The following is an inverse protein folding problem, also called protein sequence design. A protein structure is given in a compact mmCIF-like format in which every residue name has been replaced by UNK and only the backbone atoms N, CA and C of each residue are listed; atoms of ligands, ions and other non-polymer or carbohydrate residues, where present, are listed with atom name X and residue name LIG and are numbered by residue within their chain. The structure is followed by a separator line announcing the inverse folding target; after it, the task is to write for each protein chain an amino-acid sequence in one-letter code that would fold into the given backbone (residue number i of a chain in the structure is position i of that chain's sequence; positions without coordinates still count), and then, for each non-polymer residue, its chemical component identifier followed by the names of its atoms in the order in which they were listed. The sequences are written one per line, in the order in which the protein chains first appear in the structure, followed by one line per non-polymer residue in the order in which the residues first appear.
data_IF_201819403084
#
_entry.id   IF_201819403084
#
_cell.length_a   1.000
_cell.length_b   1.000
_cell.length_c   1.000
_cell.angle_alpha   90.00
_cell.angle_beta   90.00
_cell.angle_gamma   90.00
#
_symmetry.space_group_name_H-M   'P 1'
#
loop_
_entity.id
_entity.type
_entity.pdbx_description
1 polymer ?
#
# COMPACT_ATOMS: atom_id res chain seq x y z
N UNK A 1 35.98 20.97 -41.33
CA UNK A 1 35.28 19.94 -42.28
C UNK A 1 34.15 19.70 -42.11
N UNK A 2 33.18 19.85 -43.09
CA UNK A 2 31.99 19.65 -43.38
C UNK A 2 31.13 18.07 -43.26
N UNK A 3 30.25 18.22 -42.22
CA UNK A 3 29.21 17.04 -43.25
C UNK A 3 27.80 16.65 -42.19
N UNK A 4 26.36 17.60 -42.16
CA UNK A 4 25.23 16.60 -42.78
C UNK A 4 24.49 16.00 -41.74
N UNK A 5 23.77 16.88 -41.24
CA UNK A 5 22.29 17.02 -41.84
C UNK A 5 21.87 15.94 -42.48
N UNK A 6 20.97 14.75 -41.97
CA UNK A 6 19.87 14.00 -42.21
C UNK A 6 18.78 13.99 -41.49
N UNK A 7 17.57 14.87 -42.16
CA UNK A 7 15.95 14.89 -41.83
C UNK A 7 15.68 13.34 -43.08
N UNK A 8 14.61 12.48 -42.16
CA UNK A 8 14.21 11.59 -42.43
C UNK A 8 13.47 11.33 -41.87
N UNK A 9 11.79 11.82 -41.94
CA UNK A 9 10.43 10.85 -41.47
C UNK A 9 9.97 10.45 -40.88
N UNK A 10 9.03 10.86 -40.05
CA UNK A 10 7.78 9.86 -39.45
C UNK A 10 7.19 9.40 -40.38
N UNK A 11 7.42 7.67 -39.48
CA UNK A 11 6.33 6.53 -39.65
C UNK A 11 5.27 6.61 -38.71
N UNK A 12 4.21 6.95 -38.98
CA UNK A 12 3.22 6.63 -38.06
C UNK A 12 2.85 5.33 -38.49
N UNK A 13 2.75 4.12 -37.60
CA UNK A 13 2.37 3.11 -37.47
C UNK A 13 1.20 2.41 -36.28
N UNK A 14 0.66 2.43 -36.80
CA UNK A 14 -0.51 1.45 -35.98
C UNK A 14 -0.31 0.20 -36.31
N UNK A 15 -0.14 -0.16 -35.02
CA UNK A 15 -0.25 -2.14 -35.44
C UNK A 15 -1.21 -2.33 -34.45
N UNK A 16 -2.85 -2.28 -34.54
CA UNK A 16 -3.55 -3.43 -34.59
C UNK A 16 -3.57 -4.72 -34.45
N UNK A 17 -3.03 -5.46 -33.79
CA UNK A 17 -3.05 -7.00 -33.28
C UNK A 17 -4.24 -7.68 -32.90
N UNK A 18 -5.48 -8.02 -33.94
CA UNK A 18 -6.67 -8.45 -33.92
C UNK A 18 -6.26 -10.19 -34.01
N UNK A 19 -6.32 -11.38 -32.74
CA UNK A 19 -6.55 -12.71 -33.41
C UNK A 19 -7.58 -13.17 -32.29
N UNK A 20 -8.49 -13.75 -32.91
CA UNK A 20 -9.79 -14.29 -33.10
C UNK A 20 -9.39 -15.85 -32.94
N UNK A 21 -9.75 -16.51 -32.01
CA UNK A 21 -10.70 -17.65 -31.97
C UNK A 21 -10.25 -18.90 -32.89
N UNK A 22 -9.83 -20.12 -32.15
CA UNK A 22 -10.16 -21.56 -32.69
C UNK A 22 -9.52 -22.19 -30.94
N UNK A 23 -10.21 -22.81 -30.45
CA UNK A 23 -10.84 -23.99 -30.44
C UNK A 23 -10.74 -25.47 -30.17
N UNK A 24 -10.01 -25.77 -29.44
CA UNK A 24 -10.50 -27.23 -29.04
C UNK A 24 -10.37 -27.92 -27.67
N UNK A 25 -11.50 -28.72 -27.38
CA UNK A 25 -11.75 -29.14 -25.96
C UNK A 25 -10.75 -30.40 -25.86
N UNK A 26 -10.16 -31.01 -24.59
CA UNK A 26 -9.27 -32.10 -23.93
C UNK A 26 -10.09 -31.66 -22.41
N UNK A 27 -11.39 -32.74 -22.07
CA UNK A 27 -11.60 -33.48 -20.49
C UNK A 27 -10.52 -34.52 -20.83
N UNK A 28 -9.68 -34.38 -19.54
CA UNK A 28 -8.79 -35.21 -18.82
C UNK A 28 -8.83 -35.76 -17.24
N UNK A 29 -10.46 -36.73 -17.01
CA UNK A 29 -10.75 -37.00 -16.14
C UNK A 29 -9.53 -37.52 -15.15
N UNK A 30 -9.24 -36.76 -14.11
CA UNK A 30 -8.04 -38.13 -12.71
C UNK A 30 -9.55 -38.49 -11.84
N UNK A 31 -9.36 -40.16 -11.85
CA UNK A 31 -10.29 -40.71 -11.11
C UNK A 31 -9.77 -41.02 -9.36
N UNK A 32 -10.34 -40.41 -8.67
CA UNK A 32 -9.86 -40.13 -7.37
C UNK A 32 -10.40 -41.56 -6.62
N UNK A 33 -9.08 -42.39 -6.20
CA UNK A 33 -8.80 -43.66 -5.83
C UNK A 33 -9.70 -43.72 -4.75
N UNK A 34 -11.05 -44.11 -4.21
CA UNK A 34 -11.90 -44.25 -2.95
C UNK A 34 -10.77 -44.93 -1.58
N UNK A 35 -10.47 -44.40 -0.59
CA UNK A 35 -9.80 -45.02 0.74
C UNK A 35 -10.86 -45.59 1.30
N UNK A 36 -11.23 -47.02 1.50
CA UNK A 36 -12.35 -47.35 2.17
C UNK A 36 -12.38 -47.35 3.94
N UNK A 37 -13.56 -46.63 4.50
CA UNK A 37 -13.57 -46.58 5.76
C UNK A 37 -13.68 -48.39 6.54
N UNK A 38 -12.74 -48.41 7.27
CA UNK A 38 -13.08 -49.03 8.02
C UNK A 38 -13.92 -48.83 9.48
N UNK A 39 -14.98 -49.38 9.78
CA UNK A 39 -15.75 -49.11 10.68
C UNK A 39 -15.36 -50.42 12.07
N UNK A 40 -14.70 -49.37 13.14
CA UNK A 40 -14.53 -49.91 14.27
C UNK A 40 -15.40 -49.14 15.31
N UNK A 41 -16.57 -50.23 16.21
CA UNK A 41 -17.30 -49.60 17.04
C UNK A 41 -16.91 -49.54 18.26
N UNK A 42 -16.58 -47.92 18.58
CA UNK A 42 -16.18 -48.05 20.07
C UNK A 42 -17.29 -48.11 21.34
N UNK A 43 -17.42 -48.81 22.04
CA UNK A 43 -17.98 -48.93 23.30
C UNK A 43 -18.28 -47.95 24.46
N UNK A 44 -19.53 -47.29 24.02
CA UNK A 44 -19.80 -46.20 24.79
C UNK A 44 -19.44 -46.96 26.56
N UNK A 45 -18.27 -46.31 27.34
CA UNK A 45 -18.21 -46.31 28.40
C UNK A 45 -19.12 -45.11 29.58
N UNK A 46 -20.07 -45.48 30.37
CA UNK A 46 -20.90 -44.65 31.09
C UNK A 46 -20.15 -43.74 31.97
N UNK A 47 -19.37 -42.82 32.07
CA UNK A 47 -19.05 -42.24 33.14
C UNK A 47 -20.17 -41.69 34.72
N UNK A 48 -20.04 -41.88 35.44
CA UNK A 48 -21.40 -41.37 36.72
C UNK A 48 -21.22 -39.53 36.58
N UNK A 49 -22.63 -39.60 37.21
CA UNK A 49 -23.35 -38.16 37.33
C UNK A 49 -22.21 -37.02 38.13
N UNK A 50 -21.59 -36.16 37.97
CA UNK A 50 -20.94 -35.39 38.85
C UNK A 50 -22.38 -34.09 39.11
N UNK A 51 -22.60 -34.32 40.50
CA UNK A 51 -23.60 -33.21 41.41
C UNK A 51 -23.17 -31.90 41.36
N UNK A 52 -23.92 -31.13 40.82
CA UNK A 52 -23.61 -29.19 41.57
C UNK A 52 -22.84 -28.43 40.86
N UNK A 53 -23.14 -27.84 39.46
CA UNK A 53 -22.49 -26.83 39.17
C UNK A 53 -23.97 -25.57 39.53
N UNK A 54 -23.37 -24.58 40.33
CA UNK A 54 -24.28 -23.47 40.52
C UNK A 54 -23.87 -22.74 39.00
N UNK A 55 -25.26 -22.31 38.45
CA UNK A 55 -25.48 -21.70 37.25
C UNK A 55 -24.48 -19.92 37.43
N UNK A 56 -23.66 -19.95 36.60
CA UNK A 56 -23.03 -18.13 36.73
C UNK A 56 -24.35 -17.49 36.31
N UNK A 57 -24.09 -16.48 37.40
CA UNK A 57 -24.89 -15.48 37.30
C UNK A 57 -24.66 -14.99 35.71
N UNK A 58 -26.20 -14.36 35.18
CA UNK A 58 -26.57 -14.12 33.90
C UNK A 58 -25.82 -12.73 33.56
N UNK A 59 -25.00 -12.93 32.17
CA UNK A 59 -24.75 -11.94 31.48
C UNK A 59 -25.24 -10.47 31.97
N UNK A 60 -24.00 -9.60 32.27
CA UNK A 60 -25.15 -8.18 33.10
C UNK A 60 -25.83 -7.96 31.57
N UNK A 61 -26.84 -7.16 31.82
CA UNK A 61 -27.56 -6.48 30.25
C UNK A 61 -26.29 -5.88 29.48
N UNK A 62 -26.99 -6.04 28.32
CA UNK A 62 -26.07 -5.30 27.18
C UNK A 62 -26.25 -3.87 27.32
N UNK A 63 -25.28 -3.02 27.45
CA UNK A 63 -25.15 -1.57 27.28
C UNK A 63 -26.25 -1.21 26.25
N UNK A 64 -27.07 -0.40 26.92
CA UNK A 64 -28.37 0.10 26.37
C UNK A 64 -27.66 0.68 24.92
N UNK A 65 -28.46 0.79 23.72
CA UNK A 65 -28.52 1.23 22.23
C UNK A 65 -27.74 2.40 22.66
N UNK A 66 -26.66 2.99 22.76
CA UNK A 66 -26.22 4.65 22.20
C UNK A 66 -27.16 4.81 21.58
N UNK A 67 -28.13 6.23 21.90
CA UNK A 67 -28.52 6.73 20.94
C UNK A 67 -27.82 8.20 20.57
N UNK A 68 -27.20 7.88 19.22
CA UNK A 68 -26.16 8.87 18.76
C UNK A 68 -26.85 10.34 17.62
N UNK A 69 -28.22 9.80 17.65
CA UNK A 69 -29.02 11.10 16.74
C UNK A 69 -28.00 11.61 15.42
N UNK A 70 -27.93 12.88 15.46
CA UNK A 70 -27.55 13.40 14.08
C UNK A 70 -26.05 13.00 14.13
N UNK A 71 -25.31 12.43 14.72
CA UNK A 71 -23.49 11.91 14.88
C UNK A 71 -24.08 10.20 13.74
N UNK A 72 -24.92 9.58 13.57
CA UNK A 72 -24.92 8.77 12.90
C UNK A 72 -25.22 9.04 11.63
N UNK A 73 -26.48 9.91 11.56
CA UNK A 73 -26.06 10.23 9.59
C UNK A 73 -24.87 10.96 9.20
N UNK A 74 -24.21 11.50 10.02
CA UNK A 74 -22.94 12.25 9.66
C UNK A 74 -21.56 10.69 9.91
N UNK A 75 -21.60 10.01 10.45
CA UNK A 75 -20.75 9.14 10.64
C UNK A 75 -21.21 8.04 9.35
N UNK A 76 -22.12 8.05 8.85
CA UNK A 76 -22.35 7.53 7.67
C UNK A 76 -21.89 7.88 6.39
N UNK A 77 -22.36 9.32 6.36
CA UNK A 77 -21.80 10.13 5.31
C UNK A 77 -20.36 10.63 5.02
N UNK A 78 -19.55 10.29 5.92
CA UNK A 78 -17.86 10.04 5.97
C UNK A 78 -17.56 9.18 6.00
N UNK A 79 -17.96 7.71 6.04
CA UNK A 79 -17.97 6.57 5.60
C UNK A 79 -18.32 6.28 4.25
N UNK A 80 -19.59 6.50 3.61
CA UNK A 80 -20.01 6.37 2.21
C UNK A 80 -19.09 7.35 1.69
N UNK A 81 -18.39 9.08 1.96
CA UNK A 81 -17.09 9.65 0.98
C UNK A 81 -16.58 9.12 1.25
N UNK A 82 -15.86 8.04 2.11
CA UNK A 82 -14.59 8.19 1.66
C UNK A 82 -14.36 6.37 1.74
N UNK A 83 -15.43 5.52 1.34
CA UNK A 83 -15.42 4.27 1.04
C UNK A 83 -14.81 3.49 1.87
N UNK A 84 -15.06 3.97 2.99
CA UNK A 84 -14.50 2.79 4.49
C UNK A 84 -15.85 1.99 4.91
N UNK A 85 -15.21 1.08 5.33
CA UNK A 85 -16.02 0.07 6.53
C UNK A 85 -15.97 0.61 7.51
N UNK A 86 -16.80 0.34 8.79
CA UNK A 86 -16.80 0.73 10.32
C UNK A 86 -15.29 0.76 10.73
N UNK A 87 -15.10 -0.24 10.62
CA UNK A 87 -13.68 -0.43 11.34
C UNK A 87 -12.48 0.53 10.37
N UNK A 88 -12.57 0.28 9.01
CA UNK A 88 -11.62 1.54 8.25
C UNK A 88 -11.85 2.85 8.71
N UNK A 89 -12.95 3.63 8.87
CA UNK A 89 -13.57 4.44 9.61
C UNK A 89 -13.04 4.64 10.49
N UNK A 90 -13.05 3.49 11.58
CA UNK A 90 -12.87 3.88 13.22
C UNK A 90 -11.21 4.25 13.33
N UNK A 91 -10.89 3.23 12.70
CA UNK A 91 -9.12 3.27 12.05
C UNK A 91 -8.55 4.80 11.42
N UNK A 92 -9.03 5.16 10.82
CA UNK A 92 -9.02 6.45 10.13
C UNK A 92 -8.96 7.15 10.66
N UNK A 93 -10.08 7.71 12.00
CA UNK A 93 -10.15 8.80 13.38
C UNK A 93 -9.03 8.51 13.94
N UNK A 94 -8.64 7.32 14.62
CA UNK A 94 -7.67 6.87 15.72
C UNK A 94 -6.12 7.59 14.98
N UNK A 95 -5.70 7.13 13.64
CA UNK A 95 -5.01 7.83 12.91
C UNK A 95 -4.89 9.48 12.61
N UNK A 96 -5.86 9.62 12.25
CA UNK A 96 -5.95 11.10 12.40
C UNK A 96 -5.52 11.47 13.65
N UNK A 97 -6.09 11.26 14.79
CA UNK A 97 -5.55 11.36 16.10
C UNK A 97 -4.75 11.42 16.34
N UNK A 98 -4.09 10.20 16.51
CA UNK A 98 -2.27 9.76 16.74
C UNK A 98 -1.64 10.80 15.80
N UNK A 99 -1.87 11.28 14.93
CA UNK A 99 -1.00 11.93 13.60
C UNK A 99 -1.52 13.84 13.42
N UNK A 100 -1.33 14.51 14.61
CA UNK A 100 -1.59 15.52 14.69
C UNK A 100 -0.76 16.69 13.75
N UNK A 101 -1.55 17.10 12.93
CA UNK A 101 -0.95 18.14 11.88
C UNK A 101 -0.77 17.73 10.55
N UNK A 102 -0.83 15.91 10.23
CA UNK A 102 -0.76 15.29 9.08
C UNK A 102 -1.69 14.84 9.03
N UNK A 103 -2.33 15.28 7.27
CA UNK A 103 -3.28 14.76 6.09
C UNK A 103 -3.28 13.66 5.43
N UNK A 104 -4.10 12.91 5.59
CA UNK A 104 -4.52 12.13 4.46
C UNK A 104 -4.16 11.88 2.91
N UNK A 105 -3.24 11.57 2.72
CA UNK A 105 -3.16 11.70 1.22
C UNK A 105 -3.30 10.57 0.86
N UNK A 106 -4.07 10.06 -1.00
CA UNK A 106 -4.11 9.09 -1.53
C UNK A 106 -3.46 9.29 -3.18
N UNK A 107 -2.89 8.21 -4.07
CA UNK A 107 -2.07 8.10 -4.71
C UNK A 107 -1.66 6.94 -5.29
N UNK A 108 -0.69 6.44 -6.73
CA UNK A 108 -0.74 5.53 -6.79
C UNK A 108 0.27 6.15 -8.54
N UNK A 109 0.57 4.35 -9.27
CA UNK A 109 0.83 4.10 -10.65
C UNK A 109 -0.39 5.14 -11.41
N UNK A 110 0.69 5.34 -12.77
CA UNK A 110 -0.32 6.49 -13.69
C UNK A 110 -1.65 5.23 -14.09
N UNK A 111 -1.22 3.73 -14.51
CA UNK A 111 -2.54 3.13 -14.80
C UNK A 111 -3.45 2.15 -13.78
N UNK A 112 -3.02 3.25 -12.73
CA UNK A 112 -4.01 2.81 -11.34
C UNK A 112 -4.24 1.41 -10.46
N UNK A 113 -3.48 0.81 -11.50
CA UNK A 113 -2.94 -1.09 -10.98
C UNK A 113 -2.56 -0.84 -9.34
N UNK A 114 -1.02 -0.38 -9.22
CA UNK A 114 -0.77 0.38 -8.06
C UNK A 114 -1.77 1.27 -6.91
N UNK A 115 -2.24 1.20 -6.02
CA UNK A 115 -2.72 2.41 -5.26
C UNK A 115 -2.31 2.32 -3.61
N UNK A 116 -1.94 3.41 -2.91
CA UNK A 116 -1.75 3.62 -1.65
C UNK A 116 -1.96 4.66 -1.16
N UNK A 117 -2.05 5.03 0.24
CA UNK A 117 -2.45 6.01 1.50
C UNK A 117 -1.30 6.57 2.16
N UNK A 118 -1.27 7.68 2.32
CA UNK A 118 0.12 8.25 3.46
C UNK A 118 -1.09 9.05 4.25
N UNK A 119 -0.12 9.18 5.08
CA UNK A 119 -0.03 10.73 6.31
C UNK A 119 1.15 11.06 6.10
N UNK A 120 0.76 12.05 5.93
CA UNK A 120 2.04 13.12 5.49
C UNK A 120 1.66 14.75 5.85
N UNK A 121 2.55 15.66 6.09
CA UNK A 121 1.86 16.86 5.75
C UNK A 121 1.94 17.59 4.36
N UNK A 122 0.63 18.47 4.55
CA UNK A 122 0.19 18.98 3.54
C UNK A 122 1.06 19.90 2.45
N UNK A 123 2.52 20.03 3.39
CA UNK A 123 3.62 20.79 2.94
C UNK A 123 4.80 20.02 2.78
N UNK A 124 4.96 19.57 1.54
CA UNK A 124 5.50 18.21 1.20
C UNK A 124 6.95 18.78 1.29
N UNK A 125 8.45 18.24 1.75
CA UNK A 125 9.25 18.33 1.68
C UNK A 125 10.38 17.21 1.19
N UNK A 126 10.65 17.58 -0.63
CA UNK A 126 10.70 16.33 -1.43
C UNK A 126 12.75 16.40 -1.43
N UNK A 127 12.95 15.20 -1.48
CA UNK A 127 14.53 15.28 -1.88
C UNK A 127 14.97 15.15 -3.62
N UNK A 128 15.27 15.65 -3.59
CA UNK A 128 15.97 15.25 -5.35
C UNK A 128 17.64 14.90 -4.94
N UNK A 129 17.84 13.26 -5.22
CA UNK A 129 18.55 12.64 -5.22
C UNK A 129 19.74 12.96 -6.44
N UNK A 130 20.79 13.58 -6.55
CA UNK A 130 21.86 13.81 -7.60
C UNK A 130 22.24 12.41 -8.04
N UNK A 131 21.99 11.30 -7.31
CA UNK A 131 22.91 10.13 -7.65
C UNK A 131 22.27 9.56 -8.98
N UNK A 132 23.75 8.67 -9.74
CA UNK A 132 23.52 8.31 -11.46
C UNK A 132 21.81 7.97 -11.53
N UNK A 133 21.17 6.92 -10.66
CA UNK A 133 19.98 6.07 -11.08
C UNK A 133 18.80 6.92 -10.79
N UNK A 134 18.88 7.92 -9.56
CA UNK A 134 17.86 8.99 -9.34
C UNK A 134 17.73 9.88 -10.79
N UNK A 135 18.86 10.44 -11.03
CA UNK A 135 18.76 11.59 -11.93
C UNK A 135 18.37 10.72 -13.55
N UNK A 136 18.65 9.56 -13.67
CA UNK A 136 18.35 9.09 -14.98
C UNK A 136 16.38 8.88 -14.96
N UNK A 137 16.08 8.67 -13.72
CA UNK A 137 14.98 8.40 -13.11
C UNK A 137 13.89 9.52 -12.92
N UNK A 138 14.47 10.80 -13.06
CA UNK A 138 14.47 11.81 -12.62
C UNK A 138 13.23 12.06 -11.24
N UNK A 139 14.12 10.77 -9.81
CA UNK A 139 13.17 10.04 -8.81
C UNK A 139 13.19 11.56 -7.48
N UNK A 140 12.16 12.00 -7.62
CA UNK A 140 12.11 12.83 -6.06
C UNK A 140 10.95 12.51 -5.22
N UNK A 141 11.36 12.08 -4.11
CA UNK A 141 10.48 11.63 -2.97
C UNK A 141 10.63 12.67 -1.78
N UNK A 142 9.76 12.37 -0.91
CA UNK A 142 9.45 12.25 0.62
C UNK A 142 9.51 11.31 1.14
N UNK A 143 9.87 11.46 2.25
CA UNK A 143 9.92 10.34 3.31
C UNK A 143 8.74 10.26 4.67
N UNK A 144 8.47 8.51 4.28
CA UNK A 144 7.47 8.93 5.97
C UNK A 144 7.48 7.20 6.08
N UNK A 145 7.27 7.16 7.81
CA UNK A 145 7.28 6.05 8.40
C UNK A 145 6.19 5.07 7.83
N UNK A 146 7.03 3.51 7.89
CA UNK A 146 6.04 2.58 7.55
C UNK A 146 4.79 2.19 8.30
N UNK A 147 4.23 2.90 9.23
CA UNK A 147 3.42 3.35 10.34
C UNK A 147 2.33 3.81 9.32
N UNK A 148 3.07 4.74 8.83
CA UNK A 148 2.26 5.81 8.31
C UNK A 148 1.64 5.50 6.53
N UNK A 149 2.28 4.48 6.37
CA UNK A 149 1.79 4.11 4.80
C UNK A 149 0.99 2.85 4.93
N UNK A 150 0.07 3.02 3.37
CA UNK A 150 -0.88 1.84 3.45
C UNK A 150 -0.60 1.58 1.70
N UNK A 151 -0.27 0.18 1.74
CA UNK A 151 -0.93 0.01 -0.07
C UNK A 151 -2.36 -0.47 0.17
N UNK A 152 -3.02 -0.29 -0.75
CA UNK A 152 -4.75 -0.01 -0.89
C UNK A 152 -4.83 -0.97 -2.00
N UNK A 153 -3.92 -1.41 -3.01
CA UNK A 153 -4.23 -2.37 -3.84
C UNK A 153 -2.95 -2.18 -5.12
N UNK A 154 -2.69 -3.52 -5.58
CA UNK A 154 -1.79 -3.72 -6.62
C UNK A 154 -0.15 -4.29 -5.67
N UNK A 155 -0.33 -5.42 -5.09
CA UNK A 155 1.17 -5.70 -4.64
C UNK A 155 1.28 -6.96 -5.40
N UNK A 156 0.57 -7.41 -6.36
CA UNK A 156 0.82 -8.38 -7.20
C UNK A 156 1.35 -7.69 -8.57
N UNK A 157 1.12 -6.18 -9.05
CA UNK A 157 1.72 -5.43 -10.05
C UNK A 157 2.64 -4.84 -9.32
N UNK A 158 3.66 -5.15 -8.33
CA UNK A 158 4.86 -4.33 -7.88
C UNK A 158 5.72 -5.51 -8.28
N UNK A 159 6.73 -4.74 -9.23
CA UNK A 159 8.38 -5.48 -9.58
C UNK A 159 9.42 -4.64 -8.82
N UNK A 160 10.42 -5.48 -8.20
CA UNK A 160 11.40 -4.54 -7.27
C UNK A 160 12.39 -5.04 -8.30
N UNK A 161 13.48 -3.98 -8.95
CA UNK A 161 14.80 -3.81 -9.00
C UNK A 161 15.86 -4.25 -7.96
N UNK A 162 16.62 -4.76 -8.00
CA UNK A 162 17.92 -4.69 -6.82
C UNK A 162 18.90 -4.81 -7.93
N UNK A 163 19.76 -3.07 -7.51
CA UNK A 163 20.98 -3.03 -8.00
C UNK A 163 21.97 -3.66 -7.14
N UNK A 164 23.24 -4.54 -7.68
CA UNK A 164 24.22 -5.13 -7.46
C UNK A 164 24.61 -3.75 -6.47
N UNK A 165 25.20 -2.84 -6.94
CA UNK A 165 26.07 -1.47 -6.57
C UNK A 165 25.51 -0.06 -5.74
N UNK A 166 24.14 -0.67 -5.56
CA UNK A 166 22.97 0.28 -4.50
C UNK A 166 21.67 -0.49 -3.68
N UNK A 167 22.25 0.06 -2.58
CA UNK A 167 21.67 -0.64 -1.30
C UNK A 167 20.02 -0.28 -1.73
N UNK A 168 19.41 0.72 -2.94
CA UNK A 168 18.05 1.02 -2.60
C UNK A 168 17.19 -0.29 -3.28
N UNK A 169 16.14 -1.19 -2.78
CA UNK A 169 15.22 -1.63 -3.60
C UNK A 169 14.38 -0.44 -4.57
N UNK A 170 14.56 -1.01 -5.94
CA UNK A 170 13.65 0.14 -7.09
C UNK A 170 11.99 -0.38 -7.19
N UNK A 171 11.33 -0.39 -6.54
CA UNK A 171 9.84 -0.84 -7.14
C UNK A 171 9.19 -0.31 -7.94
N UNK A 172 8.70 -0.66 -8.50
CA UNK A 172 8.02 -0.02 -9.82
C UNK A 172 6.24 -0.96 -10.09
N UNK A 173 5.70 -0.08 -10.43
CA UNK A 173 4.21 -0.90 -11.30
C UNK A 173 5.23 -1.97 -12.68
N UNK A 174 4.21 -2.64 -12.80
CA UNK A 174 5.04 -3.62 -14.03
C UNK A 174 4.25 -3.66 -15.03
N UNK A 175 3.08 -2.87 -15.21
CA UNK A 175 1.96 -2.48 -15.88
C UNK A 175 2.16 -1.08 -16.91
N UNK A 176 2.52 -0.41 -15.95
CA UNK A 176 2.81 1.13 -16.46
C UNK A 176 4.67 1.73 -16.34
N UNK A 177 5.30 1.32 -15.69
CA UNK A 177 6.77 1.23 -15.21
C UNK A 177 6.71 2.37 -14.19
N UNK A 178 5.87 3.10 -13.70
CA UNK A 178 5.61 4.09 -12.80
C UNK A 178 6.05 3.78 -11.28
N UNK A 179 7.23 4.61 -10.93
CA UNK A 179 7.45 4.21 -9.24
C UNK A 179 6.87 4.88 -8.53
N UNK A 180 6.03 4.81 -7.76
CA UNK A 180 5.14 5.57 -6.90
C UNK A 180 5.77 5.42 -5.62
N UNK A 181 6.07 4.50 -5.35
CA UNK A 181 6.78 4.83 -3.97
C UNK A 181 8.00 4.00 -3.87
N UNK A 182 8.83 3.50 -2.77
CA UNK A 182 9.69 2.49 -2.39
C UNK A 182 10.34 2.16 -1.18
N UNK A 183 10.73 1.03 -0.41
CA UNK A 183 11.11 1.05 0.81
C UNK A 183 12.36 1.25 0.43
N UNK A 184 12.98 1.89 1.78
CA UNK A 184 14.68 1.89 1.97
C UNK A 184 14.99 0.85 2.35
N UNK A 185 16.23 0.20 1.93
CA UNK A 185 16.82 -1.30 2.11
C UNK A 185 17.85 -0.74 3.74
N UNK A 186 18.77 0.02 3.57
CA UNK A 186 19.29 0.63 4.90
C UNK A 186 18.18 0.26 6.18
N UNK A 187 16.83 1.11 5.58
CA UNK A 187 15.71 0.96 6.74
C UNK A 187 14.27 0.82 6.20
N UNK A 188 13.95 -0.58 6.41
CA UNK A 188 12.67 -1.23 6.05
C UNK A 188 11.47 -0.60 6.80
N UNK A 189 11.73 0.44 7.52
CA UNK A 189 10.83 1.00 8.39
C UNK A 189 10.26 2.40 8.02
N UNK A 190 11.44 2.56 6.82
CA UNK A 190 10.84 3.94 5.57
C UNK A 190 10.47 3.70 4.36
N UNK A 191 9.60 4.36 4.01
CA UNK A 191 9.15 4.33 2.59
C UNK A 191 9.32 5.62 2.30
N UNK A 192 9.83 5.97 0.73
CA UNK A 192 10.16 7.18 -0.07
C UNK A 192 8.64 6.84 -1.33
N UNK A 193 8.11 8.42 -1.03
CA UNK A 193 7.04 8.28 -1.72
C UNK A 193 7.32 9.80 -2.70
N UNK A 194 6.45 9.11 -4.11
CA UNK A 194 6.85 10.01 -5.45
C UNK A 194 5.93 11.29 -5.39
N UNK A 195 6.11 12.43 -4.92
CA UNK A 195 5.11 13.37 -5.37
C UNK A 195 4.16 14.02 -5.88
N UNK A 196 4.91 13.56 -7.20
CA UNK A 196 3.69 13.26 -8.53
C UNK A 196 3.03 12.24 -8.22
N UNK A 197 2.95 11.44 -7.49
CA UNK A 197 2.10 10.10 -7.98
C UNK A 197 0.85 10.56 -6.58
N UNK A 198 1.15 11.65 -6.22
CA UNK A 198 -0.46 11.32 -5.13
C UNK A 198 -1.64 12.07 -6.24
N UNK A 199 -2.32 12.01 -5.52
CA UNK A 199 -3.65 12.40 -6.47
C UNK A 199 -4.01 13.95 -5.85
N UNK A 200 -4.59 14.75 -6.78
CA UNK A 200 -5.02 16.34 -6.75
C UNK A 200 -5.88 16.56 -5.08
N UNK A 201 -5.57 17.64 -4.19
CA UNK A 201 -6.57 18.45 -3.65
C UNK A 201 -6.15 18.16 -2.01
N UNK A 202 -4.41 17.40 -1.44
CA UNK A 202 -4.58 17.13 0.07
C UNK A 202 -3.00 18.00 -0.32
N UNK A 203 -2.27 18.41 -1.03
CA UNK A 203 -1.08 18.59 -0.86
C UNK A 203 -1.50 20.49 -1.74
N UNK A 204 -0.79 21.06 -0.37
CA UNK A 204 -0.44 22.48 -0.75
C UNK A 204 0.40 23.10 -0.96
N UNK A 205 1.58 23.00 -0.60
CA UNK A 205 3.00 22.81 -1.35
C UNK A 205 4.29 21.81 -1.69
N UNK A 206 4.72 22.31 -2.18
CA UNK A 206 6.03 21.29 -2.32
C UNK A 206 7.95 22.10 -2.49
N UNK A 207 8.29 21.61 -1.49
CA UNK A 207 9.91 22.25 -1.19
C UNK A 207 10.61 21.17 -2.01
N UNK A 208 11.52 21.76 -2.98
CA UNK A 208 12.56 20.65 -3.14
C UNK A 208 13.99 20.87 -2.95
N UNK A 209 14.71 19.65 -2.15
CA UNK A 209 15.97 19.93 -1.69
C UNK A 209 17.18 18.96 -2.00
N UNK A 210 17.95 19.29 -2.84
CA UNK A 210 18.81 18.62 -3.88
C UNK A 210 19.76 17.80 -2.53
N UNK A 211 19.88 16.51 -2.75
CA UNK A 211 20.81 16.28 -1.80
C UNK A 211 22.00 14.86 -2.94
N UNK A 212 23.03 15.07 -2.16
CA UNK A 212 24.25 14.90 -2.91
C UNK A 212 24.09 13.17 -2.48
N UNK A 213 24.28 12.07 -3.68
CA UNK A 213 23.58 10.46 -3.33
C UNK A 213 24.94 9.98 -2.70
N UNK A 214 25.69 10.52 -1.59
CA UNK A 214 26.04 9.54 -0.45
C UNK A 214 26.04 10.14 0.76
N UNK A 215 25.71 11.53 1.27
CA UNK A 215 25.56 12.35 2.01
C UNK A 215 24.18 13.16 2.10
N UNK A 216 23.21 12.31 3.30
CA UNK A 216 22.21 13.29 3.60
C UNK A 216 22.31 14.45 4.74
N UNK A 217 21.93 15.56 3.73
CA UNK A 217 21.75 16.54 4.96
C UNK A 217 21.64 16.86 6.10
N UNK A 218 22.37 17.69 6.98
CA UNK A 218 21.78 17.60 8.48
C UNK A 218 19.96 17.60 8.64
N UNK A 219 19.40 18.57 7.92
CA UNK A 219 18.36 18.23 7.93
C UNK A 219 17.40 16.90 7.69
N UNK A 220 17.54 16.87 6.17
CA UNK A 220 17.14 15.30 5.84
C UNK A 220 17.47 14.17 6.88
N UNK A 221 18.69 14.28 7.37
CA UNK A 221 19.56 13.29 8.53
C UNK A 221 18.41 13.42 9.83
N UNK A 222 17.66 14.58 10.31
CA UNK A 222 16.93 15.12 11.51
C UNK A 222 15.49 14.64 10.78
N UNK A 223 14.93 14.70 9.59
CA UNK A 223 14.14 14.08 9.73
C UNK A 223 13.48 13.22 9.07
N UNK A 224 14.87 11.97 9.10
CA UNK A 224 14.44 10.62 9.00
C UNK A 224 15.21 10.07 10.69
N UNK A 225 15.28 10.78 11.46
CA UNK A 225 15.78 10.65 12.63
C UNK A 225 14.06 10.92 13.18
N UNK A 226 13.81 11.76 13.08
CA UNK A 226 12.02 12.47 13.35
C UNK A 226 11.02 11.26 12.58
N UNK A 227 11.27 10.66 11.56
CA UNK A 227 10.51 9.61 11.08
C UNK A 227 11.06 8.03 11.86
N UNK A 228 11.71 7.92 12.26
CA UNK A 228 12.36 6.77 13.13
C UNK A 228 11.29 7.09 14.40
N UNK A 229 11.84 7.86 15.29
CA UNK A 229 10.92 8.07 16.16
C UNK A 229 9.67 8.57 16.11
N UNK A 230 9.48 8.67 14.93
CA UNK A 230 7.72 8.85 15.28
C UNK A 230 6.67 7.48 14.77
N UNK A 231 7.53 6.42 14.42
CA UNK A 231 6.65 4.99 14.34
C UNK A 231 6.43 4.61 16.04
N UNK A 232 5.43 4.39 16.33
CA UNK A 232 5.01 4.06 17.87
C UNK A 232 5.72 2.37 17.37
N UNK A 233 6.41 2.38 18.89
CA UNK A 233 7.07 0.37 19.54
C UNK A 233 5.51 -0.44 18.99
#
# INVERSE_FOLDING_TARGET
FQASKGCFDRVKGRVSTSYSTSGQSGAVGTRLKGCRRHGQSEKRRKHPAAAGAKTPPAPAASPGEMDLGAQRERWETFRKRRGLSCEGAAKFLLDTFEYPGLVYHTGGCHCGAVRFAVWAPADLRVVDCSCRLCRKKQHRHFLVPASRFTLLLGAESIVTYRSHTHPALHSFCSRCGVQSFHASVSDPGVYGVAPHCLDAGTVRSVVIEEVDGGNWGEEATKELKAIQNASPE
#
